data_IF_918777635091
#
_entry.id   IF_918777635091
#
_cell.length_a   1.000
_cell.length_b   1.000
_cell.length_c   1.000
_cell.angle_alpha   90.00
_cell.angle_beta   90.00
_cell.angle_gamma   90.00
#
_symmetry.space_group_name_H-M   'P 1'
#
loop_
_entity.id
_entity.type
_entity.pdbx_description
1 polymer ?
#
# COMPACT_ATOMS: atom_id res chain seq x y z
N UNK A 1 2.66 -22.67 33.76
CA UNK A 1 3.42 -22.12 33.20
C UNK A 1 3.39 -21.27 31.63
N UNK A 2 3.42 -20.15 31.97
CA UNK A 2 2.79 -18.94 31.19
C UNK A 2 4.32 -18.77 29.90
N UNK A 3 4.01 -18.87 28.67
CA UNK A 3 4.70 -18.77 27.48
C UNK A 3 4.77 -17.25 27.15
N UNK A 4 5.51 -16.65 27.83
CA UNK A 4 5.84 -15.07 27.78
C UNK A 4 6.38 -15.46 25.90
N UNK A 5 5.67 -14.94 25.51
CA UNK A 5 5.86 -15.02 23.70
C UNK A 5 7.41 -13.88 23.72
N UNK A 6 9.07 -14.58 24.01
CA UNK A 6 10.06 -13.41 23.55
C UNK A 6 9.72 -12.72 22.65
N UNK A 7 8.53 -11.49 22.65
CA UNK A 7 9.55 -10.61 21.20
C UNK A 7 10.63 -10.09 21.43
N UNK A 8 11.45 -11.11 20.75
CA UNK A 8 12.83 -10.36 20.93
C UNK A 8 12.12 -8.87 19.70
N UNK A 9 13.78 -8.01 20.39
CA UNK A 9 14.12 -6.80 20.36
C UNK A 9 13.35 -6.14 18.64
N UNK A 10 12.65 -5.73 18.41
CA UNK A 10 12.23 -5.46 16.72
C UNK A 10 13.19 -4.14 16.67
N UNK A 11 13.90 -4.42 15.74
CA UNK A 11 14.74 -3.26 15.38
C UNK A 11 14.11 -2.22 15.01
N UNK A 12 14.30 -0.71 15.77
CA UNK A 12 13.88 0.76 15.24
C UNK A 12 12.40 0.53 14.74
N UNK A 13 11.69 0.98 15.10
CA UNK A 13 9.90 0.50 14.34
C UNK A 13 9.53 1.24 13.44
N UNK A 14 10.04 0.56 12.21
CA UNK A 14 9.38 0.89 11.08
C UNK A 14 7.64 1.34 11.40
N UNK A 15 7.70 2.91 11.59
CA UNK A 15 6.67 3.50 11.49
C UNK A 15 4.96 3.24 10.17
N UNK A 16 4.39 2.08 10.61
CA UNK A 16 3.67 1.95 9.76
C UNK A 16 2.17 2.98 10.36
N UNK A 17 1.29 3.44 9.18
CA UNK A 17 -0.19 4.24 10.00
C UNK A 17 -0.59 3.74 8.88
N UNK A 18 -1.76 3.43 8.81
CA UNK A 18 -3.28 2.92 7.81
C UNK A 18 -4.24 3.17 8.48
N UNK A 19 -5.63 3.78 7.71
CA UNK A 19 -6.65 3.86 7.72
C UNK A 19 -7.27 3.19 6.39
N UNK A 20 -8.20 2.34 6.80
CA UNK A 20 -9.55 2.11 5.88
C UNK A 20 -10.45 2.34 6.01
N UNK A 21 -11.35 2.65 4.67
CA UNK A 21 -12.84 2.80 5.04
C UNK A 21 -13.20 2.37 4.13
N UNK A 22 -14.96 2.23 3.72
CA UNK A 22 -15.44 1.42 2.84
C UNK A 22 -14.95 2.46 1.64
N UNK A 23 -14.27 1.71 0.35
CA UNK A 23 -13.55 2.53 -1.10
C UNK A 23 -12.33 3.28 -0.33
N UNK A 24 -11.84 3.31 0.52
CA UNK A 24 -10.88 3.79 1.01
C UNK A 24 -9.46 3.36 1.67
N UNK A 25 -8.39 3.38 1.25
CA UNK A 25 -7.44 2.85 1.95
C UNK A 25 -6.14 4.21 1.65
N UNK A 26 -5.71 4.49 3.80
CA UNK A 26 -4.70 5.43 3.38
C UNK A 26 -3.61 5.14 4.49
N UNK A 27 -2.29 4.94 3.46
CA UNK A 27 -1.37 4.40 4.17
C UNK A 27 0.19 4.78 4.26
N UNK A 28 0.82 5.12 4.86
CA UNK A 28 2.26 6.01 5.43
C UNK A 28 2.84 4.78 5.84
N UNK A 29 4.27 4.86 5.14
CA UNK A 29 4.93 3.69 6.05
C UNK A 29 6.66 3.75 5.10
N UNK A 30 7.41 3.09 6.14
CA UNK A 30 9.00 3.25 5.90
C UNK A 30 9.33 1.89 5.09
N UNK A 31 9.24 2.06 3.37
CA UNK A 31 9.94 1.06 2.40
C UNK A 31 10.93 0.66 1.94
N UNK A 32 11.30 -1.15 2.38
CA UNK A 32 12.75 -1.39 2.11
C UNK A 32 12.18 -2.39 0.65
N UNK A 33 12.75 -2.86 -0.30
CA UNK A 33 12.75 -3.66 -1.03
C UNK A 33 12.17 -4.68 -1.24
N UNK A 34 12.48 -5.68 -0.13
CA UNK A 34 11.76 -6.45 0.44
C UNK A 34 10.18 -6.64 0.92
N UNK A 35 9.86 -5.30 1.08
CA UNK A 35 8.22 -5.12 1.61
C UNK A 35 7.41 -4.93 0.31
N UNK A 36 7.88 -4.61 -0.49
CA UNK A 36 7.13 -4.38 -2.07
C UNK A 36 5.88 -5.61 -2.21
N UNK A 37 6.17 -6.48 -1.53
CA UNK A 37 5.01 -7.83 -2.23
C UNK A 37 3.89 -7.61 -1.45
N UNK A 38 4.13 -6.99 -0.01
CA UNK A 38 3.51 -7.18 1.78
C UNK A 38 2.52 -5.70 1.09
N UNK A 39 2.83 -5.23 0.43
CA UNK A 39 1.97 -3.76 0.18
C UNK A 39 1.00 -3.87 -0.64
N UNK A 40 1.76 -4.63 -2.09
CA UNK A 40 0.68 -5.05 -3.13
C UNK A 40 -0.10 -6.46 -2.38
N UNK A 41 0.07 -7.20 -1.61
CA UNK A 41 -0.58 -8.20 -1.01
C UNK A 41 -2.02 -7.12 -0.07
N UNK A 42 -1.92 -6.23 0.58
CA UNK A 42 -2.74 -5.17 1.50
C UNK A 42 -3.45 -4.60 -0.16
N UNK A 43 -2.97 -4.21 -0.63
CA UNK A 43 -3.71 -3.32 -2.14
C UNK A 43 -4.69 -4.60 -2.71
N UNK A 44 -4.06 -5.82 -2.69
CA UNK A 44 -4.90 -6.81 -3.51
C UNK A 44 -6.11 -7.15 -2.59
N UNK A 45 -5.81 -7.43 -0.86
CA UNK A 45 -7.09 -7.65 -0.64
C UNK A 45 -8.22 -6.14 -0.32
N UNK A 46 -7.87 -5.49 -0.29
CA UNK A 46 -8.41 -4.23 -0.27
C UNK A 46 -9.42 -4.34 -1.70
N UNK A 47 -9.03 -3.97 -2.79
CA UNK A 47 -9.38 -4.50 -4.39
C UNK A 47 -10.44 -5.43 -4.15
N UNK A 48 -10.21 -6.68 -3.52
CA UNK A 48 -11.23 -7.97 -3.67
C UNK A 48 -12.30 -7.51 -2.72
N UNK A 49 -12.24 -6.93 -1.61
CA UNK A 49 -12.70 -6.29 -0.44
C UNK A 49 -14.18 -5.47 -0.83
N UNK A 50 -13.38 -4.27 -2.23
CA UNK A 50 -14.40 -3.38 -2.84
C UNK A 50 -14.94 -3.74 -4.17
N UNK A 51 -14.45 -5.46 -4.26
CA UNK A 51 -15.37 -6.13 -5.38
C UNK A 51 -14.68 -5.11 -6.81
N UNK A 52 -13.78 -5.08 -7.24
CA UNK A 52 -12.67 -4.24 -7.83
C UNK A 52 -13.03 -5.42 -8.73
N UNK A 53 -13.35 -5.42 -10.34
CA UNK A 53 -12.84 -6.61 -11.36
C UNK A 53 -11.45 -7.03 -11.69
N UNK A 54 -11.07 -8.09 -11.54
CA UNK A 54 -9.53 -8.86 -11.70
C UNK A 54 -8.48 -8.10 -12.72
N UNK A 55 -9.32 -7.59 -14.08
CA UNK A 55 -8.38 -6.68 -14.98
C UNK A 55 -7.89 -5.33 -14.72
N UNK A 56 -9.03 -4.54 -13.68
CA UNK A 56 -9.13 -3.25 -12.81
C UNK A 56 -7.69 -3.81 -11.84
N UNK A 57 -8.22 -4.58 -11.04
CA UNK A 57 -6.97 -4.97 -9.72
C UNK A 57 -5.65 -5.54 -10.43
N UNK A 58 -5.65 -5.79 -11.56
CA UNK A 58 -4.12 -6.39 -12.05
C UNK A 58 -3.50 -4.91 -12.21
N UNK A 59 -4.44 -4.13 -13.45
CA UNK A 59 -3.71 -2.78 -13.47
C UNK A 59 -3.38 -2.00 -12.76
N UNK A 60 -4.08 -2.32 -11.31
CA UNK A 60 -3.89 -1.21 -10.45
C UNK A 60 -2.40 -1.53 -9.33
N UNK A 61 -2.29 -3.17 -8.98
CA UNK A 61 -1.28 -3.45 -8.86
C UNK A 61 -0.23 -3.62 -9.60
N UNK A 62 -0.29 -3.50 -11.01
CA UNK A 62 0.95 -3.04 -11.76
C UNK A 62 1.00 -1.53 -11.87
N UNK A 63 -0.09 -0.25 -11.13
CA UNK A 63 0.77 0.81 -11.07
C UNK A 63 1.20 0.95 -9.80
N UNK A 64 0.99 0.49 -8.60
CA UNK A 64 1.17 0.43 -7.10
C UNK A 64 2.65 -0.33 -7.57
N UNK A 65 3.06 -0.86 -7.68
CA UNK A 65 4.75 -1.58 -8.04
C UNK A 65 5.53 -0.65 -8.38
N UNK A 66 5.63 0.24 -9.98
CA UNK A 66 6.05 0.75 -10.56
C UNK A 66 6.02 2.29 -9.44
N UNK A 67 4.90 2.32 -8.59
CA UNK A 67 5.32 4.17 -8.28
C UNK A 67 6.14 3.44 -6.73
N UNK A 68 5.89 2.69 -6.13
CA UNK A 68 6.92 2.21 -5.37
C UNK A 68 8.37 1.85 -5.77
N UNK A 69 8.38 1.23 -7.07
CA UNK A 69 10.16 0.42 -7.55
C UNK A 69 10.82 1.97 -7.86
N UNK A 70 9.73 3.35 -7.96
CA UNK A 70 10.28 5.13 -8.84
C UNK A 70 10.64 5.06 -7.23
N UNK A 71 10.00 5.23 -5.76
CA UNK A 71 10.42 5.40 -4.42
C UNK A 71 11.93 5.03 -4.35
N UNK A 72 11.81 3.68 -4.60
CA UNK A 72 13.22 2.76 -4.46
C UNK A 72 14.00 3.08 -5.02
N UNK A 73 14.11 3.36 -6.20
CA UNK A 73 15.28 3.56 -7.11
C UNK A 73 15.35 5.17 -6.91
N UNK A 74 14.74 6.25 -6.90
CA UNK A 74 15.12 7.90 -6.57
C UNK A 74 14.91 8.65 -5.17
N UNK A 75 14.47 7.83 -4.13
CA UNK A 75 14.20 8.43 -2.86
C UNK A 75 15.41 7.91 -2.23
N UNK A 76 16.85 8.85 -1.57
CA UNK A 76 17.46 8.44 -0.60
C UNK A 76 17.30 7.54 0.14
N UNK A 77 17.52 6.56 0.65
CA UNK A 77 17.08 6.07 2.22
C UNK A 77 17.90 6.72 3.13
N UNK A 78 17.29 6.29 4.47
CA UNK A 78 17.57 6.82 5.74
C UNK A 78 18.96 5.97 6.37
N UNK A 79 19.24 6.16 7.23
CA UNK A 79 20.47 5.43 7.89
C UNK A 79 20.04 4.02 8.05
N UNK A 80 18.42 3.47 7.99
CA UNK A 80 18.18 2.10 8.07
C UNK A 80 17.96 1.14 7.23
N UNK A 81 18.23 2.24 5.51
CA UNK A 81 17.84 1.57 4.18
C UNK A 81 16.43 1.62 4.20
N UNK A 82 15.41 2.26 4.68
CA UNK A 82 14.15 2.74 4.45
C UNK A 82 13.44 3.91 3.46
N UNK A 83 12.54 4.35 2.99
CA UNK A 83 12.63 5.10 2.47
C UNK A 83 10.83 5.18 2.66
N UNK A 84 10.93 6.60 3.22
CA UNK A 84 9.26 6.91 3.60
C UNK A 84 8.39 7.38 2.42
N UNK A 85 7.16 6.49 2.13
CA UNK A 85 6.12 6.45 1.27
C UNK A 85 4.94 6.93 2.05
N UNK A 86 3.97 7.58 1.08
CA UNK A 86 2.55 7.00 1.57
C UNK A 86 1.72 6.72 -0.22
N UNK A 87 0.77 6.25 0.37
CA UNK A 87 -0.18 5.76 -0.87
C UNK A 87 -1.66 6.32 -0.55
N UNK A 88 -2.51 6.55 -1.03
CA UNK A 88 -3.64 6.29 -1.02
C UNK A 88 -4.68 6.32 -2.53
N UNK A 89 -5.48 5.34 -1.77
CA UNK A 89 -6.14 4.10 -3.28
C UNK A 89 -7.76 4.55 -2.53
N UNK A 90 -8.27 4.55 -3.84
CA UNK A 90 -9.71 5.33 -3.44
C UNK A 90 -10.56 4.90 -4.64
N UNK A 91 -11.57 4.36 -4.52
CA UNK A 91 -12.85 3.64 -5.42
C UNK A 91 -13.83 5.19 -5.56
N UNK A 92 -13.69 5.86 -6.24
CA UNK A 92 -14.45 6.72 -7.30
C UNK A 92 -15.66 6.22 -7.72
N UNK A 93 -17.36 6.42 -7.50
CA UNK A 93 -17.90 5.75 -7.92
C UNK A 93 -17.91 6.26 -9.66
N UNK A 94 -18.52 5.26 -10.36
CA UNK A 94 -18.25 5.78 -11.97
C UNK A 94 -18.90 6.87 -12.20
N UNK A 95 -18.51 7.82 -12.71
CA UNK A 95 -19.19 8.94 -13.30
C UNK A 95 -20.70 9.00 -13.68
N UNK A 96 -21.29 8.91 -13.97
CA UNK A 96 -22.92 8.94 -14.41
C UNK A 96 -21.94 9.32 -15.81
N UNK A 97 -22.86 8.90 -17.30
CA UNK A 97 -22.08 9.07 -18.31
C UNK A 97 -22.55 10.34 -19.21
N UNK A 98 -24.00 10.95 -18.46
CA UNK A 98 -24.05 12.33 -18.73
C UNK A 98 -22.99 13.31 -18.29
N UNK A 99 -21.90 13.12 -17.71
CA UNK A 99 -20.84 13.86 -17.71
C UNK A 99 -19.67 13.87 -18.40
N UNK A 100 -20.05 12.73 -19.18
CA UNK A 100 -18.65 12.21 -20.51
C UNK A 100 -18.23 13.71 -21.54
N UNK A 101 -19.36 14.68 -21.62
CA UNK A 101 -18.97 15.18 -22.52
C UNK A 101 -18.86 16.77 -22.67
N UNK A 102 -17.20 16.99 -22.53
CA UNK A 102 -16.29 18.01 -22.91
C UNK A 102 -15.08 17.27 -23.91
#
# INVERSE_FOLDING_TARGET
MELLVDTRERDASVRATSRSVDGQLDMSFNVRAENLGTVRDIVAAHLCWWRVDDGTAFRMLTVVNELFTNVLQHTPADADGCRMASLLLQKVPDFPEKLRGW
#
